data_IF_516566213121
#
_entry.id   IF_516566213121
#
_cell.length_a   1.000
_cell.length_b   1.000
_cell.length_c   1.000
_cell.angle_alpha   90.00
_cell.angle_beta   90.00
_cell.angle_gamma   90.00
#
_symmetry.space_group_name_H-M   'P 1'
#
loop_
_entity.id
_entity.type
_entity.pdbx_description
1 polymer ?
#
# COMPACT_ATOMS: atom_id res chain seq x y z
N UNK A 1 3.16 -35.51 -0.54
CA UNK A 1 2.78 -33.94 -1.27
C UNK A 1 1.54 -34.74 -2.41
N UNK A 2 0.40 -33.57 -2.43
CA UNK A 2 -0.69 -34.05 -3.18
C UNK A 2 0.09 -32.76 -4.47
N UNK A 3 -0.08 -33.66 -5.87
CA UNK A 3 -0.17 -32.35 -6.64
C UNK A 3 -0.56 -31.25 -6.70
N UNK A 4 -0.02 -29.91 -6.82
CA UNK A 4 -0.63 -28.69 -7.16
C UNK A 4 -1.60 -28.90 -8.55
N UNK A 5 -2.80 -28.69 -8.08
CA UNK A 5 -3.82 -28.85 -9.62
C UNK A 5 -3.16 -27.75 -10.42
N UNK A 6 -3.56 -28.13 -11.92
CA UNK A 6 -3.41 -27.85 -13.64
C UNK A 6 -4.16 -26.41 -13.51
N UNK A 7 -3.49 -25.28 -13.55
CA UNK A 7 -4.30 -24.31 -13.19
C UNK A 7 -5.29 -23.74 -14.00
N UNK A 8 -5.35 -24.43 -15.93
CA UNK A 8 -6.63 -24.20 -16.23
C UNK A 8 -7.19 -24.70 -15.46
N UNK A 9 -7.20 -25.72 -14.85
CA UNK A 9 -8.11 -26.78 -13.92
C UNK A 9 -8.88 -25.64 -12.91
N UNK A 10 -8.66 -24.68 -12.13
CA UNK A 10 -8.91 -23.93 -11.37
C UNK A 10 -10.29 -22.99 -11.31
N UNK A 11 -10.03 -22.21 -12.60
CA UNK A 11 -11.26 -21.78 -13.60
C UNK A 11 -12.42 -21.92 -13.86
N UNK A 12 -11.84 -23.52 -14.13
CA UNK A 12 -12.88 -24.57 -14.62
C UNK A 12 -13.57 -24.97 -13.25
N UNK A 13 -13.00 -25.10 -12.06
CA UNK A 13 -13.13 -25.61 -10.98
C UNK A 13 -14.07 -24.86 -9.98
N UNK A 14 -14.56 -23.48 -10.04
CA UNK A 14 -14.60 -22.43 -9.51
C UNK A 14 -15.83 -21.82 -10.21
N UNK A 15 -17.06 -21.36 -9.72
CA UNK A 15 -17.84 -20.56 -10.58
C UNK A 15 -17.45 -19.23 -10.07
N UNK A 16 -16.94 -18.53 -9.16
CA UNK A 16 -16.89 -17.43 -8.91
C UNK A 16 -15.38 -17.18 -7.79
N UNK A 17 -14.73 -16.37 -7.83
CA UNK A 17 -13.80 -15.72 -6.72
C UNK A 17 -14.81 -15.22 -6.05
N UNK A 18 -14.41 -15.11 -4.37
CA UNK A 18 -14.93 -14.65 -3.03
C UNK A 18 -13.87 -13.54 -2.60
N UNK A 19 -13.92 -12.61 -2.69
CA UNK A 19 -12.27 -11.78 -1.93
C UNK A 19 -12.91 -11.24 -0.79
N UNK A 20 -12.39 -11.56 0.11
CA UNK A 20 -12.31 -10.94 2.02
C UNK A 20 -12.04 -10.16 2.51
N UNK A 21 -12.82 -8.76 2.25
CA UNK A 21 -11.76 -7.75 2.72
C UNK A 21 -11.53 -6.62 1.60
N UNK A 22 -12.61 -5.59 1.17
CA UNK A 22 -12.34 -4.56 0.60
C UNK A 22 -11.54 -2.99 1.13
N UNK A 23 -10.23 -3.59 1.06
CA UNK A 23 -8.75 -2.61 0.98
C UNK A 23 -8.34 -2.41 -0.13
N UNK A 24 -7.17 -1.93 -0.30
CA UNK A 24 -6.60 -1.79 -1.90
C UNK A 24 -6.30 -3.12 -2.08
N UNK A 25 -5.99 -4.42 -1.37
CA UNK A 25 -5.59 -5.80 -2.38
C UNK A 25 -7.11 -5.90 -2.98
N UNK A 26 -8.54 -5.72 -2.12
CA UNK A 26 -9.67 -6.74 -2.57
C UNK A 26 -10.16 -5.83 -3.80
N UNK A 27 -9.45 -4.29 -3.36
CA UNK A 27 -10.47 -3.16 -4.45
C UNK A 27 -9.76 -3.61 -5.41
N UNK A 28 -8.47 -3.25 -5.53
CA UNK A 28 -7.73 -4.07 -7.38
C UNK A 28 -7.85 -4.93 -8.10
N UNK A 29 -8.19 -6.02 -6.76
CA UNK A 29 -8.20 -7.32 -7.31
C UNK A 29 -9.38 -7.59 -7.86
N UNK A 30 -10.87 -6.95 -7.36
CA UNK A 30 -12.20 -6.99 -8.18
C UNK A 30 -11.98 -6.24 -9.32
N UNK A 31 -11.21 -5.05 -9.38
CA UNK A 31 -11.45 -4.33 -10.81
C UNK A 31 -10.34 -5.03 -12.32
N UNK A 32 -9.27 -5.52 -11.65
CA UNK A 32 -8.95 -6.73 -12.64
C UNK A 32 -9.60 -7.89 -12.75
N UNK A 33 -9.96 -8.31 -11.90
CA UNK A 33 -11.10 -9.42 -12.11
C UNK A 33 -12.34 -9.30 -13.27
N UNK A 34 -12.91 -7.80 -13.16
CA UNK A 34 -13.51 -7.27 -13.75
C UNK A 34 -13.73 -7.31 -15.13
N UNK A 35 -11.69 -6.69 -15.69
CA UNK A 35 -11.65 -6.37 -16.93
C UNK A 35 -10.95 -7.84 -17.51
N UNK A 36 -11.30 -8.83 -16.48
CA UNK A 36 -10.96 -10.39 -17.22
C UNK A 36 -12.45 -10.83 -17.39
N UNK A 37 -13.66 -10.52 -17.21
CA UNK A 37 -14.86 -10.88 -17.17
C UNK A 37 -14.91 -12.36 -16.15
N UNK A 38 -13.93 -12.26 -15.53
CA UNK A 38 -13.98 -13.72 -14.46
C UNK A 38 -14.90 -12.91 -12.99
N UNK A 39 -16.15 -14.23 -12.63
CA UNK A 39 -17.01 -13.92 -11.72
C UNK A 39 -16.49 -13.61 -10.23
N UNK A 40 -16.85 -12.94 -10.01
CA UNK A 40 -16.48 -12.60 -8.46
C UNK A 40 -17.77 -12.27 -7.51
N UNK A 41 -17.60 -11.99 -6.37
CA UNK A 41 -17.90 -11.02 -5.38
C UNK A 41 -17.23 -10.67 -4.08
N UNK A 42 -17.45 -9.29 -3.31
CA UNK A 42 -16.28 -9.27 -2.39
C UNK A 42 -17.32 -9.16 -1.19
N UNK A 43 -16.38 -9.01 -0.42
CA UNK A 43 -17.50 -9.51 1.39
C UNK A 43 -16.12 -8.60 1.95
N UNK A 44 -16.92 -7.90 2.96
CA UNK A 44 -16.54 -6.60 3.46
C UNK A 44 -17.24 -6.27 4.20
N UNK A 45 -17.03 -5.42 5.27
CA UNK A 45 -17.55 -4.52 6.45
C UNK A 45 -16.82 -3.29 6.51
N UNK A 46 -17.36 -1.91 6.70
CA UNK A 46 -16.24 -0.99 7.08
C UNK A 46 -16.07 -1.18 8.85
N UNK A 47 -15.04 -1.40 8.55
CA UNK A 47 -14.35 -1.23 10.30
C UNK A 47 -13.54 -0.88 10.38
N UNK A 48 -13.11 0.09 11.52
CA UNK A 48 -12.32 1.43 12.08
C UNK A 48 -10.34 0.39 12.20
N UNK A 49 -9.81 1.16 11.54
CA UNK A 49 -8.32 0.91 11.68
C UNK A 49 -7.55 0.37 10.24
N UNK A 50 -8.59 0.35 9.00
CA UNK A 50 -8.27 -0.12 8.17
C UNK A 50 -7.11 1.64 7.58
N UNK A 51 -5.52 0.49 7.05
CA UNK A 51 -4.54 1.44 6.55
C UNK A 51 -4.98 2.31 5.26
N UNK A 52 -5.61 1.79 4.61
CA UNK A 52 -6.02 2.16 2.86
C UNK A 52 -6.89 3.65 3.21
N UNK A 53 -7.88 3.84 3.77
CA UNK A 53 -8.31 4.93 4.27
C UNK A 53 -7.80 5.89 4.68
N UNK A 54 -6.79 5.97 5.58
CA UNK A 54 -5.05 6.56 6.34
C UNK A 54 -4.61 6.83 5.41
N UNK A 55 -3.85 5.85 4.56
CA UNK A 55 -2.68 5.81 3.96
C UNK A 55 -2.69 6.82 2.94
N UNK A 56 -1.27 7.58 2.75
CA UNK A 56 -1.21 9.14 1.87
C UNK A 56 -1.04 8.51 0.49
N UNK A 57 -0.93 7.05 0.11
CA UNK A 57 -1.48 6.80 -0.98
C UNK A 57 0.70 7.12 -1.72
N UNK A 58 1.75 7.44 -1.68
CA UNK A 58 3.04 7.79 -2.03
C UNK A 58 3.57 6.24 -2.15
N UNK A 59 4.08 7.45 -3.60
CA UNK A 59 4.76 6.38 -4.15
C UNK A 59 6.46 7.14 -4.48
N UNK A 60 7.42 6.58 -3.58
CA UNK A 60 8.79 6.93 -3.81
C UNK A 60 9.52 6.12 -4.29
N UNK A 61 10.24 6.13 -5.51
CA UNK A 61 11.29 5.36 -5.34
C UNK A 61 12.87 4.98 -5.06
N UNK A 62 12.99 5.95 -4.42
CA UNK A 62 14.08 6.05 -3.73
C UNK A 62 13.64 6.05 -2.24
N UNK A 63 12.68 5.69 -1.76
CA UNK A 63 12.03 5.34 -0.13
C UNK A 63 13.08 4.84 0.72
N UNK A 64 13.58 5.35 1.64
CA UNK A 64 14.17 5.02 2.75
C UNK A 64 15.32 5.37 3.09
N UNK A 65 16.49 4.76 3.58
CA UNK A 65 17.28 5.24 4.50
C UNK A 65 18.32 5.59 3.57
N UNK A 66 18.50 4.23 2.34
CA UNK A 66 19.71 4.40 1.91
C UNK A 66 19.42 4.97 0.49
N UNK A 67 18.01 6.06 -0.23
CA UNK A 67 17.61 5.85 -1.02
C UNK A 67 18.03 5.27 -2.27
N UNK A 68 17.79 3.70 -2.07
CA UNK A 68 18.03 2.98 -3.18
C UNK A 68 16.63 2.53 -3.88
N UNK A 69 16.54 2.45 -5.02
CA UNK A 69 15.40 1.90 -5.73
C UNK A 69 15.33 0.65 -5.22
N UNK A 70 13.99 0.20 -5.24
CA UNK A 70 13.59 -1.55 -4.87
C UNK A 70 14.18 -2.11 -5.79
N UNK A 71 14.42 -3.38 -5.98
CA UNK A 71 14.81 -4.33 -6.98
C UNK A 71 13.61 -4.44 -7.95
N UNK A 72 13.60 -4.53 -9.32
CA UNK A 72 12.87 -4.33 -10.38
C UNK A 72 11.95 -3.31 -10.51
N UNK A 73 12.62 -2.04 -9.68
CA UNK A 73 11.76 -1.00 -9.95
C UNK A 73 10.96 -0.22 -11.00
N UNK A 74 11.07 -0.63 -12.14
CA UNK A 74 10.95 -0.40 -13.30
C UNK A 74 9.45 -1.02 -13.66
N UNK A 75 9.52 -2.45 -13.62
CA UNK A 75 8.82 -3.51 -13.68
C UNK A 75 7.25 -2.82 -12.47
N UNK A 76 7.92 -3.04 -11.58
CA UNK A 76 6.49 -2.66 -10.10
C UNK A 76 6.26 -1.03 -10.80
N UNK A 77 7.04 -0.09 -11.06
CA UNK A 77 6.17 0.73 -11.88
C UNK A 77 5.12 0.75 -13.62
N UNK A 78 5.55 0.28 -14.15
CA UNK A 78 4.93 -0.16 -15.46
C UNK A 78 3.83 -1.11 -14.56
N UNK A 79 3.67 -2.09 -13.84
CA UNK A 79 2.34 -2.88 -13.45
C UNK A 79 1.38 -1.86 -12.66
N UNK A 80 2.18 -0.74 -11.57
CA UNK A 80 1.15 0.51 -11.18
C UNK A 80 0.21 1.33 -11.80
N UNK A 81 0.87 2.04 -13.19
CA UNK A 81 0.45 2.52 -13.79
C UNK A 81 -0.69 1.67 -14.97
N UNK A 82 -0.11 0.64 -15.25
CA UNK A 82 -0.97 0.01 -15.64
C UNK A 82 -2.30 -0.43 -15.49
N UNK A 83 -2.11 -1.03 -13.39
CA UNK A 83 -3.25 -0.84 -12.92
C UNK A 83 -4.28 0.25 -12.41
N UNK A 84 -3.55 1.24 -12.37
CA UNK A 84 -4.16 2.58 -11.74
C UNK A 84 -4.77 2.97 -13.39
N UNK A 85 -4.58 3.20 -14.36
CA UNK A 85 -4.95 3.23 -15.74
C UNK A 85 -6.10 2.30 -16.04
N UNK A 86 -6.51 1.21 -15.40
CA UNK A 86 -7.31 0.38 -15.47
C UNK A 86 -8.37 0.53 -14.73
N UNK A 87 -8.53 1.25 -13.10
CA UNK A 87 -9.26 1.60 -12.15
C UNK A 87 -9.69 2.93 -12.63
N UNK A 88 -9.09 3.54 -13.24
CA UNK A 88 -9.32 5.16 -13.87
C UNK A 88 -10.32 4.77 -15.16
N UNK A 89 -10.02 4.05 -15.65
CA UNK A 89 -11.23 3.49 -16.87
C UNK A 89 -12.07 2.62 -16.57
N UNK A 90 -12.38 1.95 -15.37
CA UNK A 90 -13.42 1.42 -14.90
C UNK A 90 -14.49 2.44 -14.35
N UNK A 91 -13.90 3.27 -13.03
CA UNK A 91 -14.88 3.97 -12.60
C UNK A 91 -15.00 5.10 -12.97
N UNK A 92 -14.54 5.28 -13.66
CA UNK A 92 -14.76 6.92 -14.64
C UNK A 92 -13.99 8.08 -13.48
N UNK A 93 -13.18 7.89 -13.21
CA UNK A 93 -12.59 8.60 -12.14
C UNK A 93 -11.06 8.72 -12.37
N UNK A 94 -10.47 9.68 -11.84
CA UNK A 94 -8.75 9.87 -11.46
C UNK A 94 -8.65 9.70 -10.36
N UNK A 95 -7.45 9.02 -9.98
CA UNK A 95 -7.09 8.09 -8.76
C UNK A 95 -5.36 8.55 -9.05
N UNK A 96 -4.15 8.44 -10.04
CA UNK A 96 -3.18 8.75 -9.53
C UNK A 96 -2.77 10.02 -10.18
N UNK A 97 -1.65 10.96 -9.77
CA UNK A 97 -1.12 11.97 -9.55
C UNK A 97 0.53 11.41 -9.52
N UNK A 98 1.21 11.83 -10.51
CA UNK A 98 2.23 12.11 -10.84
C UNK A 98 2.66 13.42 -10.19
N UNK A 99 3.92 13.35 -9.21
CA UNK A 99 4.60 14.10 -8.36
C UNK A 99 6.01 13.70 -7.70
N UNK A 100 6.71 15.10 -8.25
CA UNK A 100 8.00 15.20 -7.63
C UNK A 100 7.58 15.07 -6.31
N UNK A 101 8.81 14.08 -5.53
CA UNK A 101 8.74 14.31 -4.02
C UNK A 101 10.88 14.72 -4.12
N UNK A 102 10.47 16.23 -3.17
CA UNK A 102 11.52 17.01 -2.81
C UNK A 102 12.00 16.16 -1.44
N UNK A 103 13.05 15.73 -1.71
CA UNK A 103 14.08 14.89 -0.33
C UNK A 103 14.59 15.69 -0.07
N UNK A 104 14.66 15.98 1.51
CA UNK A 104 16.13 16.65 2.14
C UNK A 104 16.60 15.98 2.85
N UNK A 105 17.63 16.32 3.07
CA UNK A 105 18.73 15.30 3.88
C UNK A 105 18.81 16.17 5.72
N UNK A 106 18.35 15.15 6.76
CA UNK A 106 18.66 15.16 7.49
C UNK A 106 19.75 15.22 9.08
N UNK A 107 20.88 14.60 8.02
CA UNK A 107 22.03 14.59 8.17
C UNK A 107 23.13 14.30 7.54
N UNK A 108 24.50 14.98 7.80
CA UNK A 108 25.30 14.71 6.95
C UNK A 108 25.58 13.92 6.06
N UNK A 109 25.74 12.85 6.74
CA UNK A 109 25.90 10.90 6.34
C UNK A 109 24.72 10.59 5.09
N UNK A 110 23.60 11.49 5.16
CA UNK A 110 22.51 10.85 4.19
C UNK A 110 23.26 11.51 2.61
N UNK A 111 23.86 12.49 2.94
CA UNK A 111 24.22 12.95 1.32
C UNK A 111 25.18 11.84 0.97
N UNK A 112 26.30 11.22 2.02
CA UNK A 112 27.02 10.18 1.13
C UNK A 112 26.14 8.72 0.56
N UNK A 113 25.33 8.72 1.91
CA UNK A 113 24.35 7.25 1.24
C UNK A 113 24.01 7.69 -0.39
N UNK A 114 23.35 9.20 -0.43
CA UNK A 114 22.86 9.17 -1.64
C UNK A 114 23.49 9.11 -2.82
N UNK A 115 25.23 9.79 -2.63
CA UNK A 115 26.25 9.67 -3.97
C UNK A 115 25.97 7.89 -4.15
N UNK A 116 26.26 7.35 -2.82
CA UNK A 116 26.54 5.71 -3.12
C UNK A 116 25.82 5.39 -4.45
N UNK A 117 23.98 5.62 -3.70
CA UNK A 117 22.63 5.19 -4.72
C UNK A 117 22.93 5.90 -6.29
N UNK A 118 23.28 6.78 -6.17
CA UNK A 118 23.15 7.42 -7.60
C UNK A 118 24.44 7.06 -8.64
N UNK A 119 25.86 6.28 -7.82
CA UNK A 119 26.60 6.52 -8.70
C UNK A 119 26.94 4.81 -8.65
N UNK A 120 25.86 4.02 -7.93
CA UNK A 120 26.21 2.11 -8.45
C UNK A 120 24.84 1.54 -8.33
N UNK A 121 23.90 2.27 -7.93
CA UNK A 121 22.73 1.19 -7.59
C UNK A 121 21.38 1.83 -8.44
N UNK A 122 21.54 2.28 -9.46
CA UNK A 122 20.48 3.12 -10.52
C UNK A 122 19.41 3.62 -10.14
N UNK A 123 19.84 4.41 -9.00
CA UNK A 123 19.46 5.55 -8.37
C UNK A 123 19.58 7.08 -8.65
N UNK A 124 20.15 6.88 -9.95
CA UNK A 124 20.54 7.75 -10.96
C UNK A 124 19.01 8.32 -11.90
N UNK A 125 18.53 7.23 -11.99
CA UNK A 125 17.30 7.49 -12.67
C UNK A 125 16.31 7.82 -12.13
N UNK A 126 16.10 8.30 -11.11
CA UNK A 126 14.88 8.38 -10.09
C UNK A 126 15.34 9.93 -9.98
N UNK A 127 16.52 10.67 -9.81
CA UNK A 127 17.06 11.99 -9.60
C UNK A 127 16.57 12.92 -11.28
N UNK A 128 15.71 13.98 -10.56
CA UNK A 128 15.86 15.26 -11.29
C UNK A 128 16.46 16.06 -10.84
N UNK A 129 16.73 16.64 -9.64
CA UNK A 129 17.87 18.06 -9.41
C UNK A 129 18.32 17.88 -8.49
N UNK A 130 19.40 18.26 -7.70
CA UNK A 130 19.97 18.59 -6.80
C UNK A 130 20.31 20.14 -6.45
N UNK A 131 19.98 20.51 -5.12
CA UNK A 131 19.94 21.15 -4.74
C UNK A 131 20.98 21.69 -3.37
N UNK A 132 21.70 22.78 -3.38
CA UNK A 132 22.67 23.22 -2.14
C UNK A 132 21.66 23.25 -0.93
N UNK A 133 22.66 23.44 0.10
CA UNK A 133 22.23 23.80 1.85
C UNK A 133 21.28 25.03 1.49
N UNK A 134 20.54 25.21 2.17
CA UNK A 134 19.51 26.41 2.37
C UNK A 134 19.19 27.01 0.93
N UNK A 135 18.48 26.43 0.39
CA UNK A 135 17.83 26.61 -0.71
C UNK A 135 17.01 27.28 -0.87
N UNK A 136 16.11 26.77 0.03
CA UNK A 136 14.22 26.92 0.25
C UNK A 136 14.01 27.92 0.94
N UNK A 137 13.91 29.25 1.28
CA UNK A 137 13.90 30.15 1.99
C UNK A 137 12.75 29.47 3.14
N UNK A 138 11.48 28.62 2.82
CA UNK A 138 10.66 27.93 3.18
C UNK A 138 10.45 26.93 3.95
N UNK A 139 11.95 26.11 4.21
CA UNK A 139 12.68 24.99 4.66
C UNK A 139 13.53 25.17 5.42
N UNK A 140 13.92 23.91 6.38
CA UNK A 140 15.30 23.74 6.83
C UNK A 140 16.00 22.49 5.93
N UNK A 141 16.57 22.80 5.25
CA UNK A 141 17.16 22.47 4.38
C UNK A 141 18.27 22.57 4.30
N UNK A 142 18.81 22.61 5.46
CA UNK A 142 20.62 22.74 5.92
C UNK A 142 21.84 21.74 5.60
N UNK A 143 21.29 20.69 4.89
CA UNK A 143 22.46 19.79 4.35
C UNK A 143 21.74 19.64 2.88
N UNK A 144 21.07 20.16 1.80
CA UNK A 144 20.71 20.37 0.81
C UNK A 144 19.69 19.43 0.66
N UNK A 145 19.36 18.88 -0.62
CA UNK A 145 18.00 18.53 -1.11
C UNK A 145 18.44 17.76 -2.21
N UNK A 146 17.39 16.63 -2.94
CA UNK A 146 17.29 16.49 -3.97
C UNK A 146 15.62 16.34 -4.41
N UNK A 147 15.52 16.50 -6.29
CA UNK A 147 14.11 16.47 -6.23
C UNK A 147 13.90 14.96 -7.29
N UNK A 148 12.76 14.05 -6.84
CA UNK A 148 13.19 12.55 -7.57
C UNK A 148 11.95 12.76 -8.52
N UNK A 149 12.08 11.98 -9.91
CA UNK A 149 11.00 12.36 -10.49
C UNK A 149 10.67 10.57 -10.62
N UNK A 150 9.74 10.12 -11.69
CA UNK A 150 8.96 8.62 -11.09
C UNK A 150 8.13 8.58 -10.45
N UNK A 151 8.02 9.40 -8.93
CA UNK A 151 6.91 9.21 -8.00
C UNK A 151 5.73 9.80 -8.62
N UNK A 152 4.74 9.76 -7.12
CA UNK A 152 3.45 10.35 -7.44
C UNK A 152 2.83 9.56 -6.33
N UNK A 153 1.18 10.08 -6.13
CA UNK A 153 0.35 9.08 -5.26
C UNK A 153 -1.07 8.94 -5.28
N UNK A 154 -1.27 7.88 -5.19
CA UNK A 154 -2.94 7.34 -5.17
C UNK A 154 -3.90 7.92 -4.27
N UNK A 155 -4.86 8.33 -4.70
CA UNK A 155 -5.99 9.20 -3.81
C UNK A 155 -6.97 7.75 -3.29
N UNK A 156 -6.10 7.53 -2.64
CA UNK A 156 -6.67 5.90 -1.67
C UNK A 156 -8.29 5.99 -0.93
N UNK A 157 -8.36 6.80 -0.29
CA UNK A 157 -9.63 7.15 0.26
C UNK A 157 -11.12 7.10 -1.16
N UNK A 158 -10.54 7.81 -1.79
CA UNK A 158 -11.61 8.00 -2.99
C UNK A 158 -11.92 7.04 -3.62
N UNK A 159 -10.53 6.02 -4.30
CA UNK A 159 -10.54 4.67 -4.45
C UNK A 159 -11.47 3.31 -3.85
N UNK A 160 -11.16 4.11 -2.87
CA UNK A 160 -12.25 3.40 -1.97
C UNK A 160 -13.67 3.16 -1.68
N UNK A 161 -13.82 4.13 -1.63
CA UNK A 161 -15.13 4.87 -1.99
C UNK A 161 -15.96 4.46 -2.69
N UNK A 162 -15.89 4.96 -3.92
CA UNK A 162 -16.04 5.14 -5.59
C UNK A 162 -16.14 3.57 -5.62
N UNK A 163 -15.21 2.29 -5.29
CA UNK A 163 -14.96 1.09 -5.56
C UNK A 163 -15.95 0.33 -4.78
N UNK A 164 -16.73 1.04 -3.61
CA UNK A 164 -17.22 0.32 -2.52
C UNK A 164 -19.03 0.53 -3.47
N UNK A 165 -19.30 2.12 -3.33
CA UNK A 165 -20.03 2.15 -4.48
C UNK A 165 -20.21 1.94 -5.66
N UNK A 166 -19.33 1.13 -6.81
CA UNK A 166 -19.36 0.21 -7.96
C UNK A 166 -20.07 -1.03 -7.58
N UNK A 167 -19.30 -1.67 -6.45
CA UNK A 167 -19.28 -2.95 -6.28
C UNK A 167 -20.98 -2.67 -5.61
N UNK A 168 -21.49 -2.22 -4.93
CA UNK A 168 -22.90 -2.07 -4.55
C UNK A 168 -24.01 -1.83 -5.45
N UNK A 169 -23.56 -1.02 -6.64
CA UNK A 169 -24.42 -0.76 -7.98
C UNK A 169 -24.45 -1.78 -8.83
N UNK A 170 -23.29 -2.75 -8.20
CA UNK A 170 -23.37 -3.85 -9.33
C UNK A 170 -24.31 -5.23 -8.97
N UNK A 171 -24.47 -5.18 -7.44
CA UNK A 171 -24.57 -6.13 -6.57
C UNK A 171 -23.60 -7.77 -6.33
N UNK A 172 -22.26 -6.40 -6.42
CA UNK A 172 -20.88 -7.41 -6.47
C UNK A 172 -20.69 -7.43 -4.69
N UNK A 173 -21.15 -6.33 -3.65
CA UNK A 173 -20.54 -6.87 -2.18
C UNK A 173 -21.72 -7.19 -1.15
N UNK A 174 -21.05 -8.18 -0.85
CA UNK A 174 -21.41 -8.38 -0.12
C UNK A 174 -20.90 -8.39 1.61
N UNK A 175 -22.05 -7.07 2.19
CA UNK A 175 -22.21 -6.37 3.57
C UNK A 175 -22.10 -7.46 4.81
N UNK A 176 -21.68 -8.66 4.68
CA UNK A 176 -21.81 -9.45 6.16
C UNK A 176 -20.22 -9.49 6.81
N UNK A 177 -20.06 -9.31 7.95
CA UNK A 177 -18.41 -9.58 8.12
C UNK A 177 -17.69 -11.04 8.07
N UNK A 178 -17.00 -11.91 7.66
CA UNK A 178 -16.57 -13.11 7.60
C UNK A 178 -16.33 -13.93 8.60
N UNK A 179 -17.12 -14.91 9.13
CA UNK A 179 -17.15 -15.45 10.13
C UNK A 179 -16.03 -16.47 9.85
N UNK A 180 -15.14 -16.90 11.09
CA UNK A 180 -14.05 -17.50 10.82
C UNK A 180 -14.38 -18.74 11.73
N UNK A 181 -14.61 -19.34 10.91
CA UNK A 181 -15.20 -21.34 11.40
C UNK A 181 -13.85 -21.61 11.50
N UNK A 182 -14.19 -22.84 12.97
CA UNK A 182 -13.18 -23.51 13.55
C UNK A 182 -12.46 -24.82 12.59
N UNK A 183 -13.31 -24.90 11.59
CA UNK A 183 -12.98 -26.01 10.35
C UNK A 183 -13.17 -25.15 9.02
N UNK A 184 -12.46 -25.59 7.70
CA UNK A 184 -12.51 -24.72 6.88
C UNK A 184 -13.82 -25.17 6.09
N UNK A 185 -14.44 -24.47 5.34
CA UNK A 185 -15.81 -25.32 4.66
C UNK A 185 -14.98 -26.29 3.88
N UNK A 186 -15.83 -26.97 3.63
CA UNK A 186 -15.44 -27.92 2.14
C UNK A 186 -16.10 -27.26 0.86
N UNK A 187 -14.50 -27.69 0.37
CA UNK A 187 -14.63 -27.20 -1.08
C UNK A 187 -15.76 -28.20 -2.16
N UNK A 188 -16.72 -27.19 -2.31
CA UNK A 188 -17.64 -27.10 -3.11
C UNK A 188 -17.58 -26.85 -4.52
N UNK A 189 -16.46 -26.75 -5.08
CA UNK A 189 -16.21 -25.79 -6.23
C UNK A 189 -17.73 -24.66 -6.57
N UNK A 190 -18.34 -24.12 -5.60
CA UNK A 190 -18.47 -22.94 -6.10
C UNK A 190 -17.75 -21.75 -5.46
N UNK A 191 -17.28 -21.48 -4.90
CA UNK A 191 -16.32 -20.16 -4.61
C UNK A 191 -14.60 -20.85 -4.37
N UNK A 192 -13.96 -19.93 -4.82
CA UNK A 192 -12.48 -19.75 -4.26
C UNK A 192 -11.77 -18.50 -3.78
N UNK A 193 -11.95 -18.51 -2.18
CA UNK A 193 -11.64 -17.31 -2.28
C UNK A 193 -10.18 -16.47 -1.88
N UNK A 194 -10.50 -15.23 -1.90
CA UNK A 194 -8.91 -14.50 -1.60
C UNK A 194 -9.02 -13.68 -0.49
N UNK A 195 -8.16 -13.89 0.66
CA UNK A 195 -7.96 -13.06 2.01
C UNK A 195 -7.16 -12.24 1.60
N UNK A 196 -7.65 -10.58 1.57
CA UNK A 196 -7.53 -9.54 1.56
C UNK A 196 -7.91 -8.59 2.72
N UNK A 197 -7.54 -9.23 3.88
CA UNK A 197 -8.14 -8.56 5.44
C UNK A 197 -6.76 -7.88 5.52
N UNK A 198 -6.13 -7.02 5.21
CA UNK A 198 -5.23 -6.41 5.93
C UNK A 198 -4.25 -6.49 7.18
N UNK A 199 -4.50 -5.77 8.36
CA UNK A 199 -4.04 -6.34 9.05
C UNK A 199 -4.99 -7.05 10.30
N UNK A 200 -6.08 -7.31 10.13
CA UNK A 200 -7.35 -7.97 10.42
C UNK A 200 -7.38 -10.09 10.22
N UNK A 201 -6.22 -10.03 9.53
CA UNK A 201 -6.04 -10.78 8.91
C UNK A 201 -5.45 -11.93 10.61
N UNK A 202 -4.74 -10.89 11.25
CA UNK A 202 -4.48 -11.88 12.96
C UNK A 202 -5.69 -12.65 13.74
N UNK A 203 -7.01 -12.26 13.10
CA UNK A 203 -8.09 -12.71 13.47
C UNK A 203 -8.51 -13.89 13.20
N UNK A 204 -7.84 -14.13 12.25
CA UNK A 204 -8.10 -15.38 11.15
C UNK A 204 -7.02 -16.50 11.82
N UNK A 205 -7.65 -17.64 12.33
CA UNK A 205 -7.00 -18.31 12.71
C UNK A 205 -6.18 -19.83 12.16
N UNK A 206 -6.98 -19.77 10.45
CA UNK A 206 -5.93 -20.22 9.64
C UNK A 206 -4.76 -19.92 9.05
N UNK A 207 -4.62 -18.53 8.64
CA UNK A 207 -3.45 -18.20 8.38
C UNK A 207 -2.40 -17.74 9.64
N UNK A 208 -2.81 -18.09 10.55
CA UNK A 208 -1.83 -18.41 12.18
C UNK A 208 -0.55 -18.32 12.13
N UNK A 209 -0.19 -19.43 10.94
CA UNK A 209 1.21 -20.02 10.59
C UNK A 209 2.34 -18.30 9.78
N UNK A 210 1.49 -17.67 9.39
CA UNK A 210 2.28 -16.40 8.95
C UNK A 210 2.45 -15.72 9.81
N UNK A 211 4.12 -15.15 10.21
CA UNK A 211 4.39 -14.39 11.18
C UNK A 211 4.04 -12.75 11.03
N UNK A 212 3.15 -12.23 11.33
CA UNK A 212 2.20 -10.81 11.40
C UNK A 212 2.95 -10.32 12.17
N UNK A 213 3.15 -9.20 11.44
CA UNK A 213 3.91 -8.38 12.77
C UNK A 213 3.48 -6.51 12.21
N UNK A 214 2.00 -6.21 12.45
CA UNK A 214 1.56 -5.00 11.90
C UNK A 214 1.95 -3.54 12.68
N UNK A 215 2.03 -2.51 12.21
CA UNK A 215 2.32 -1.29 12.46
C UNK A 215 1.26 -0.25 12.50
N UNK A 216 0.99 -0.03 13.71
CA UNK A 216 -0.04 1.51 13.73
C UNK A 216 1.10 2.43 12.96
N UNK A 217 0.42 3.38 12.43
CA UNK A 217 0.69 4.52 11.75
C UNK A 217 -0.04 5.59 11.62
N UNK A 218 0.41 7.18 12.32
CA UNK A 218 -0.90 8.05 12.27
C UNK A 218 -0.01 8.90 11.43
N UNK A 219 -1.18 10.12 11.01
CA UNK A 219 -0.49 11.11 10.06
C UNK A 219 -1.75 12.13 10.67
N UNK A 220 -1.42 13.70 10.46
CA UNK A 220 -2.14 14.88 10.81
C UNK A 220 -2.40 15.37 9.54
N UNK A 221 -3.68 16.07 9.50
CA UNK A 221 -4.37 16.70 8.46
C UNK A 221 -4.47 18.36 9.11
N UNK A 222 -3.06 18.94 8.06
CA UNK A 222 -2.76 20.79 8.55
C UNK A 222 -2.95 21.46 7.88
N UNK A 223 -3.35 22.93 8.39
CA UNK A 223 -3.33 23.93 7.28
C UNK A 223 -2.14 24.76 7.51
N UNK A 224 -1.31 25.23 6.49
CA UNK A 224 -0.23 26.29 6.79
C UNK A 224 -1.26 27.87 6.72
N UNK A 225 -0.90 28.65 8.01
CA UNK A 225 -1.03 29.93 7.74
C UNK A 225 -0.95 30.56 6.15
N UNK A 226 0.63 30.58 6.32
CA UNK A 226 1.41 31.00 4.71
C UNK A 226 1.33 30.15 3.42
N UNK A 227 1.75 30.83 2.77
CA UNK A 227 1.18 30.39 1.26
C UNK A 227 2.81 29.21 1.62
N UNK A 228 2.42 27.35 1.16
CA UNK A 228 3.44 26.90 0.75
C UNK A 228 3.27 26.04 -0.81
N UNK A 229 4.23 26.21 -0.84
CA UNK A 229 4.36 25.46 -2.68
C UNK A 229 3.41 24.14 -2.70
N UNK A 230 2.84 23.74 -3.24
CA UNK A 230 2.08 22.59 -3.79
C UNK A 230 2.48 21.55 -4.97
N UNK A 231 3.20 21.70 -5.77
CA UNK A 231 3.64 21.37 -7.32
C UNK A 231 4.24 19.96 -6.39
N UNK A 232 4.85 19.67 -5.15
CA UNK A 232 5.43 18.37 -4.96
C UNK A 232 5.42 17.94 -3.48
N UNK A 233 5.73 16.77 -3.19
CA UNK A 233 5.53 16.34 -1.96
C UNK A 233 7.15 16.80 -1.07
N UNK A 234 7.12 16.89 0.14
CA UNK A 234 8.13 17.11 0.76
C UNK A 234 8.63 15.78 2.16
N UNK A 235 9.88 15.55 2.04
CA UNK A 235 10.22 14.19 3.00
C UNK A 235 11.42 14.80 2.97
N UNK A 236 11.44 14.72 4.80
CA UNK A 236 12.18 14.95 5.55
C UNK A 236 12.48 13.56 6.74
N UNK A 237 12.07 13.87 7.85
CA UNK A 237 11.68 12.81 9.06
C UNK A 237 9.62 12.73 8.93
N UNK A 238 9.46 13.62 8.54
CA UNK A 238 7.86 13.10 7.98
C UNK A 238 7.89 13.57 6.68
N UNK A 239 6.98 13.00 5.98
CA UNK A 239 6.22 13.51 4.13
C UNK A 239 5.22 14.61 4.52
N UNK A 240 4.95 15.38 3.85
CA UNK A 240 4.33 16.53 3.53
C UNK A 240 3.58 16.79 2.14
N UNK A 241 2.31 16.06 2.15
CA UNK A 241 1.82 16.11 0.74
C UNK A 241 -0.04 17.26 0.58
N UNK A 242 0.07 17.49 -0.65
CA UNK A 242 -1.20 18.51 -0.71
C UNK A 242 -2.08 17.83 -0.96
N UNK A 243 -3.23 18.13 -0.55
CA UNK A 243 -4.75 16.92 -0.53
C UNK A 243 -5.44 17.80 -1.61
N UNK A 244 -5.52 18.82 -1.62
CA UNK A 244 -6.95 19.71 -1.63
C UNK A 244 -6.41 21.39 -1.83
N UNK A 245 -7.02 22.56 -1.99
CA UNK A 245 -6.64 24.16 -2.18
C UNK A 245 -5.44 24.85 -1.22
N UNK A 246 -5.93 23.78 0.38
CA UNK A 246 -5.27 24.82 1.49
C UNK A 246 -4.88 23.47 2.79
N UNK A 247 -5.49 22.24 2.23
CA UNK A 247 -5.34 20.99 3.12
C UNK A 247 -4.16 19.70 2.65
N UNK A 248 -3.74 19.93 3.72
CA UNK A 248 -1.98 18.92 3.54
C UNK A 248 -2.40 17.57 4.74
N UNK A 249 -1.43 16.49 4.28
CA UNK A 249 -1.47 15.49 4.85
C UNK A 249 0.06 15.34 5.42
N UNK A 250 0.52 15.36 6.80
CA UNK A 250 1.91 15.01 7.25
C UNK A 250 1.89 14.06 7.73
N UNK A 251 2.73 13.21 7.55
CA UNK A 251 2.71 11.37 8.08
C UNK A 251 4.63 11.11 7.98
N UNK A 252 5.08 9.72 8.31
CA UNK A 252 3.69 9.39 9.24
C UNK A 252 4.61 8.72 10.43
N UNK A 253 3.93 8.49 11.92
CA UNK A 253 4.19 7.45 12.72
C UNK A 253 4.83 6.07 12.20
N UNK A 254 5.29 5.70 13.15
CA UNK A 254 5.44 4.07 13.08
C UNK A 254 5.50 3.15 14.76
N UNK A 255 4.78 2.57 15.03
CA UNK A 255 4.46 1.93 16.12
C UNK A 255 4.00 0.68 16.26
N UNK A 256 4.80 -0.18 17.06
CA UNK A 256 4.20 -1.39 17.05
C UNK A 256 3.14 -1.60 18.48
N UNK A 257 2.64 -1.19 19.18
CA UNK A 257 1.95 -0.84 20.25
C UNK A 257 0.32 -0.13 19.90
N UNK A 258 -0.60 -1.30 20.23
CA UNK A 258 -2.06 -0.62 19.96
C UNK A 258 -2.29 -0.92 18.84
N UNK A 259 -2.88 -1.77 18.08
CA UNK A 259 -3.40 -2.19 16.99
C UNK A 259 -4.85 -1.58 16.41
N UNK A 260 -5.58 -0.52 17.42
CA UNK A 260 -6.71 -0.20 17.65
C UNK A 260 -7.22 0.91 16.21
N UNK A 261 -6.57 1.78 15.56
CA UNK A 261 -6.96 2.53 14.23
C UNK A 261 -7.35 3.80 15.08
N UNK A 262 -6.62 3.45 16.38
CA UNK A 262 -7.22 4.88 17.68
C UNK A 262 -5.91 6.19 17.36
N UNK A 263 -6.01 7.70 16.62
CA UNK A 263 -4.80 8.17 17.47
C UNK A 263 -4.36 8.53 18.69
N UNK A 264 -3.54 8.64 18.84
CA UNK A 264 -2.45 8.92 20.33
C UNK A 264 -1.91 10.70 20.22
N UNK A 265 -1.39 11.00 21.39
CA UNK A 265 -1.21 12.35 21.91
C UNK A 265 0.13 12.23 21.58
N UNK A 266 0.91 11.45 21.53
CA UNK A 266 2.55 11.20 21.71
C UNK A 266 2.59 10.86 19.90
N UNK A 267 1.64 10.91 19.27
CA UNK A 267 1.83 10.52 17.67
C UNK A 267 1.77 11.58 17.20
N UNK A 268 0.51 12.50 17.35
CA UNK A 268 0.43 14.27 17.21
C UNK A 268 1.29 15.16 17.50
N UNK A 269 2.29 14.99 18.96
CA UNK A 269 2.99 16.03 19.16
C UNK A 269 4.51 15.63 17.96
N UNK A 270 4.53 14.19 18.08
CA UNK A 270 6.12 13.44 17.02
C UNK A 270 5.56 13.98 16.11
N UNK A 271 4.77 14.27 15.38
CA UNK A 271 4.52 14.28 13.66
C UNK A 271 4.27 16.08 13.95
N UNK A 272 3.91 17.21 14.69
CA UNK A 272 4.24 18.22 14.62
C UNK A 272 5.34 18.78 15.40
N UNK A 273 6.30 17.87 16.04
CA UNK A 273 7.70 18.76 16.24
C UNK A 273 8.30 18.15 14.57
N UNK A 274 8.26 16.70 13.90
CA UNK A 274 8.93 16.62 12.88
C UNK A 274 8.95 17.71 11.53
N UNK A 275 6.95 18.15 11.31
CA UNK A 275 6.93 19.42 10.86
C UNK A 275 7.48 20.89 11.27
N UNK A 276 7.97 21.61 12.32
CA UNK A 276 8.28 22.30 12.56
C UNK A 276 10.31 22.10 12.15
N UNK A 277 10.35 21.24 12.36
CA UNK A 277 11.82 20.66 11.61
C UNK A 277 12.07 20.98 10.55
N UNK A 278 11.03 20.39 9.47
CA UNK A 278 10.95 20.67 8.28
C UNK A 278 10.74 22.16 7.85
N UNK A 279 9.67 22.78 8.12
CA UNK A 279 9.24 24.17 7.75
C UNK A 279 9.32 24.75 9.14
N UNK A 280 9.66 26.16 9.41
CA UNK A 280 9.37 27.02 9.79
C UNK A 280 7.72 28.17 9.78
N UNK A 281 7.02 27.56 8.36
CA UNK A 281 5.71 27.76 8.61
C UNK A 281 4.64 27.40 9.50
N UNK A 282 3.95 28.74 10.17
CA UNK A 282 3.22 27.85 11.06
C UNK A 282 1.79 27.11 10.85
N UNK A 283 1.34 26.17 11.53
CA UNK A 283 0.15 25.73 11.18
C UNK A 283 -0.72 25.00 11.60
N UNK A 284 -1.89 24.98 11.39
CA UNK A 284 -2.91 24.51 12.57
C UNK A 284 -3.53 23.00 12.19
N UNK A 285 -3.42 22.11 13.32
CA UNK A 285 -4.13 20.94 12.66
C UNK A 285 -5.66 20.79 12.83
N UNK A 286 -6.08 20.00 11.93
CA UNK A 286 -7.44 20.13 11.39
C UNK A 286 -8.22 18.64 12.24
N UNK A 287 -7.13 17.50 11.73
CA UNK A 287 -7.54 16.16 12.07
C UNK A 287 -6.25 15.43 12.62
N UNK A 288 -6.83 14.35 13.30
CA UNK A 288 -5.20 13.08 13.46
C UNK A 288 -6.04 11.76 12.75
N UNK A 289 -5.26 10.81 12.07
CA UNK A 289 -5.97 9.73 11.56
C UNK A 289 -4.81 9.09 11.95
N UNK A 290 -5.41 7.55 12.88
CA UNK A 290 -4.54 6.34 12.93
C UNK A 290 -4.84 5.14 11.69
N UNK A 291 -4.25 4.56 11.45
CA UNK A 291 -4.46 2.73 10.57
C UNK A 291 -3.49 2.17 10.81
N UNK A 292 -3.88 0.59 10.64
CA UNK A 292 -2.82 -0.34 10.69
C UNK A 292 -2.39 -0.75 9.71
N UNK A 293 -1.08 -0.89 9.40
CA UNK A 293 -0.25 -1.63 8.69
C UNK A 293 -0.39 -3.10 8.95
N UNK A 294 -0.64 -3.78 7.45
CA UNK A 294 -0.44 -4.97 7.18
C UNK A 294 0.90 -5.58 6.82
N UNK A 295 1.96 -6.14 8.11
CA UNK A 295 3.15 -6.46 7.50
C UNK A 295 3.40 -7.76 8.37
N UNK A 296 4.06 -8.42 7.52
CA UNK A 296 5.04 -9.81 8.22
C UNK A 296 6.17 -9.84 8.61
N UNK A 297 7.15 -10.28 9.40
CA UNK A 297 8.39 -10.23 9.59
C UNK A 297 9.68 -9.71 8.34
N UNK A 298 9.17 -10.26 7.46
CA UNK A 298 10.40 -9.67 6.39
C UNK A 298 10.13 -8.57 5.57
N UNK A 299 8.99 -7.85 5.85
CA UNK A 299 8.29 -6.27 5.00
C UNK A 299 7.87 -7.31 3.73
N UNK A 300 7.39 -8.14 3.57
CA UNK A 300 7.24 -8.35 2.42
C UNK A 300 5.84 -8.86 1.59
N UNK A 301 5.08 -8.86 0.80
CA UNK A 301 3.31 -9.02 0.21
C UNK A 301 3.67 -10.60 0.74
N UNK A 302 2.41 -11.21 1.16
CA UNK A 302 1.81 -12.60 0.97
C UNK A 302 1.05 -12.81 0.17
N UNK A 303 1.58 -13.65 -0.74
CA UNK A 303 0.54 -14.12 -1.50
C UNK A 303 0.59 -15.55 -2.00
N UNK A 304 0.16 -16.04 -2.34
CA UNK A 304 -0.15 -17.74 -2.90
C UNK A 304 -1.46 -18.49 -2.09
N UNK A 305 -1.64 -19.98 -2.19
CA UNK A 305 -1.98 -20.68 -1.78
C UNK A 305 -2.50 -21.16 -0.30
N UNK A 306 -3.13 -21.42 0.63
CA UNK A 306 -3.49 -22.02 1.56
C UNK A 306 -2.78 -23.33 1.80
N UNK A 307 -1.78 -24.02 2.46
CA UNK A 307 -0.76 -25.10 2.35
C UNK A 307 -1.76 -26.63 2.49
N UNK A 308 -2.92 -26.24 3.41
CA UNK A 308 -3.97 -27.33 3.98
C UNK A 308 -5.41 -27.00 3.03
N UNK A 309 -5.54 -25.96 2.58
CA UNK A 309 -7.17 -25.69 2.17
C UNK A 309 -7.13 -25.63 0.93
N UNK A 310 -7.21 -26.16 -0.38
CA UNK A 310 -6.86 -25.95 -1.79
C UNK A 310 -7.86 -24.60 -2.40
N UNK A 311 -9.19 -24.24 -2.12
CA UNK A 311 -9.60 -23.18 -2.54
C UNK A 311 -9.55 -21.96 -1.80
N UNK A 312 -8.21 -21.92 -0.72
CA UNK A 312 -8.16 -20.66 -0.17
C UNK A 312 -7.00 -19.94 -0.14
N UNK A 313 -6.49 -18.85 -0.60
CA UNK A 313 -5.56 -18.10 -0.76
C UNK A 313 -5.55 -16.66 -0.41
N UNK A 314 -4.47 -16.26 -0.36
CA UNK A 314 -4.13 -14.94 0.27
C UNK A 314 -3.44 -13.47 -0.73
N UNK A 315 -3.68 -12.44 -0.25
CA UNK A 315 -2.92 -11.39 -1.11
C UNK A 315 -3.03 -10.44 0.43
N UNK A 316 -1.54 -10.23 1.32
CA UNK A 316 -1.87 -9.35 2.02
C UNK A 316 -0.86 -8.76 2.50
N UNK A 317 -0.18 -8.39 3.23
CA UNK A 317 0.64 -7.86 3.51
C UNK A 317 1.53 -6.77 3.35
N UNK A 318 1.06 -6.41 2.55
CA UNK A 318 1.44 -4.71 1.49
C UNK A 318 2.21 -4.33 2.09
N UNK A 319 1.80 -4.01 3.66
CA UNK A 319 3.47 -2.76 4.33
C UNK A 319 2.71 -1.47 4.15
N UNK A 320 3.90 -0.54 3.92
CA UNK A 320 4.28 0.73 3.52
C UNK A 320 4.13 1.25 2.62
N UNK A 321 4.58 -0.07 1.87
CA UNK A 321 4.67 0.23 0.08
C UNK A 321 3.39 -0.44 -0.83
N UNK A 322 2.55 -0.73 -0.13
CA UNK A 322 1.34 -0.96 -0.87
C UNK A 322 0.57 -0.72 -2.28
N UNK A 323 0.65 0.56 -2.21
CA UNK A 323 0.30 1.46 -3.96
C UNK A 323 1.55 0.60 -4.85
N UNK A 324 2.59 0.38 -4.28
CA UNK A 324 3.98 0.17 -5.89
C UNK A 324 3.38 -1.40 -5.97
N UNK A 325 3.30 -2.01 -4.58
CA UNK A 325 3.64 -3.30 -4.69
C UNK A 325 2.17 -4.12 -4.97
N UNK A 326 1.18 -3.78 -5.09
CA UNK A 326 -0.30 -4.91 -5.37
C UNK A 326 -0.53 -4.90 -6.39
N UNK A 327 -0.18 -4.00 -7.55
CA UNK A 327 -0.68 -4.54 -9.17
C UNK A 327 0.37 -5.63 -9.66
N UNK A 328 1.86 -5.27 -8.50
CA UNK A 328 2.40 -6.65 -9.38
C UNK A 328 2.04 -7.72 -8.73
N UNK A 329 2.04 -8.10 -7.49
CA UNK A 329 1.25 -8.98 -6.42
C UNK A 329 0.11 -9.67 -7.11
N UNK A 330 -0.93 -8.82 -7.11
CA UNK A 330 -2.31 -9.11 -8.14
C UNK A 330 -2.37 -10.20 -9.64
N UNK A 331 -0.89 -9.43 -10.12
CA UNK A 331 -0.55 -10.09 -11.64
C UNK A 331 -0.21 -11.25 -11.24
N UNK A 332 1.01 -11.34 -10.03
CA UNK A 332 1.45 -12.79 -9.94
C UNK A 332 0.26 -13.61 -9.56
N UNK A 333 -0.32 -13.19 -8.30
CA UNK A 333 -1.77 -14.26 -8.04
C UNK A 333 -2.38 -15.04 -9.07
N UNK A 334 -2.83 -14.00 -10.49
CA UNK A 334 -3.58 -13.88 -11.69
C UNK A 334 -2.53 -14.60 -12.21
N UNK A 335 -2.01 -14.63 -12.85
CA UNK A 335 -1.13 -15.47 -13.43
C UNK A 335 -0.83 -17.13 -13.12
N UNK A 336 -0.26 -16.91 -11.92
CA UNK A 336 -0.56 -18.42 -10.93
C UNK A 336 -1.59 -18.93 -11.00
N UNK A 337 -2.88 -18.47 -10.85
CA UNK A 337 -4.11 -18.96 -11.22
C UNK A 337 -4.83 -19.51 -12.22
N UNK A 338 -4.37 -18.60 -13.23
CA UNK A 338 -4.80 -18.51 -14.92
C UNK A 338 -3.97 -19.42 -15.67
N UNK A 339 -2.47 -19.59 -15.16
CA UNK A 339 -1.93 -19.98 -16.52
C UNK A 339 -1.08 -20.65 -15.41
N UNK A 340 -0.94 -20.82 -14.62
CA UNK A 340 0.16 -21.97 -13.34
C UNK A 340 1.81 -21.45 -13.12
N UNK A 341 1.86 -20.14 -13.76
CA UNK A 341 3.20 -19.12 -12.99
C UNK A 341 3.39 -19.74 -12.20
N UNK A 342 4.87 -19.74 -11.72
CA UNK A 342 5.05 -19.52 -10.11
C UNK A 342 4.62 -18.17 -9.66
N UNK A 343 4.27 -18.23 -8.60
CA UNK A 343 4.75 -16.99 -7.35
C UNK A 343 6.02 -16.89 -7.07
N UNK A 344 6.72 -15.73 -7.22
CA UNK A 344 7.86 -15.37 -6.88
C UNK A 344 8.82 -16.16 -5.44
N UNK A 345 9.51 -16.48 -4.92
CA UNK A 345 9.65 -17.37 -3.70
C UNK A 345 9.67 -16.26 -2.66
N UNK A 346 10.16 -15.15 -3.36
CA UNK A 346 10.20 -14.00 -2.42
C UNK A 346 8.69 -13.47 -1.75
N UNK A 347 7.60 -13.52 -2.37
CA UNK A 347 6.46 -13.13 -1.97
C UNK A 347 5.26 -14.30 -1.89
N UNK A 348 5.37 -15.72 -2.22
CA UNK A 348 5.10 -16.80 -1.95
C UNK A 348 4.69 -16.68 -0.77
N UNK A 349 3.51 -17.50 -0.18
CA UNK A 349 3.03 -17.88 1.45
C UNK A 349 3.86 -19.02 1.86
N UNK A 350 4.25 -20.03 0.89
CA UNK A 350 5.33 -21.07 0.86
C UNK A 350 6.41 -20.73 1.84
N UNK A 351 6.92 -19.80 2.15
CA UNK A 351 8.20 -19.13 2.67
C UNK A 351 7.78 -19.29 4.49
N UNK A 352 6.92 -19.28 4.35
CA UNK A 352 6.03 -19.48 6.09
C UNK A 352 5.79 -21.00 6.35
N UNK A 353 5.61 -21.83 5.21
CA UNK A 353 5.51 -23.16 5.57
C UNK A 353 6.63 -24.05 5.83
N UNK A 354 6.78 -24.53 6.89
CA UNK A 354 7.86 -25.43 7.57
C UNK A 354 7.99 -26.53 6.59
N UNK A 355 8.89 -26.79 5.86
CA UNK A 355 9.67 -27.83 5.33
C UNK A 355 9.72 -29.35 5.44
#
# INVERSE_FOLDING_TARGET
MQARPNPQSILTRYKRFRIIGQGLSGSLLALHLKDLEIPFIVQDVELPGSATVVAPGIVNPLAGRNFRPPKYVDDLLKHLHGSMQLVEKILGIQIWTSCPILRMFSEPTQYDRFLRSIKGEGGDAFVDEEYSENHFPYLNDVYGSFLTKGGGWANLPHLIEVTRTWLRQNGLLDEHEWDYPEEAPQDTGEELLVFCEGWRILNNPHWSFIPHNPAKGEMLMVRFEEAFPRDRIYNQSCWVQPVNDDLWRVGATYSWSAFDGTPSLDGATHLQENLQLLTGIPFQVEEQLAGVRPIVEDYRPVIGQHPAIPHWFILNALGSKGVLQAPTAIRDLLEYLLEGSRIPSAWSVDRFVES
#
